data_IF_077037132242
#
_entry.id   IF_077037132242
#
_cell.length_a   1.000
_cell.length_b   1.000
_cell.length_c   1.000
_cell.angle_alpha   90.00
_cell.angle_beta   90.00
_cell.angle_gamma   90.00
#
_symmetry.space_group_name_H-M   'P 1'
#
loop_
_entity.id
_entity.type
_entity.pdbx_description
1 polymer ?
#
# COMPACT_ATOMS: atom_id res chain seq x y z
N UNK A 1 -35.31 17.11 -62.39
CA UNK A 1 -36.76 16.33 -62.13
C UNK A 1 -36.81 14.82 -61.65
N UNK A 2 -37.31 14.58 -60.75
CA UNK A 2 -38.73 15.04 -59.73
C UNK A 2 -37.90 15.50 -58.36
N UNK A 3 -38.96 16.29 -57.72
CA UNK A 3 -39.02 16.54 -56.41
C UNK A 3 -39.61 15.99 -55.63
N UNK A 4 -38.78 16.22 -54.38
CA UNK A 4 -39.38 15.87 -52.81
C UNK A 4 -40.80 14.97 -52.65
N UNK A 5 -40.72 14.10 -51.26
CA UNK A 5 -41.17 14.81 -50.24
C UNK A 5 -40.69 14.07 -48.76
N UNK A 6 -40.82 14.99 -47.86
CA UNK A 6 -40.32 14.73 -46.72
C UNK A 6 -41.11 14.29 -45.87
N UNK A 7 -41.30 13.40 -45.03
CA UNK A 7 -41.85 12.92 -44.08
C UNK A 7 -40.77 12.94 -43.08
N UNK A 8 -41.36 13.84 -41.59
CA UNK A 8 -40.58 13.43 -40.80
C UNK A 8 -41.24 12.89 -39.43
N UNK A 9 -39.86 11.28 -39.30
CA UNK A 9 -40.33 10.69 -38.50
C UNK A 9 -39.46 11.34 -36.86
N UNK A 10 -40.43 11.78 -36.48
CA UNK A 10 -40.40 12.60 -34.78
C UNK A 10 -39.91 11.56 -34.17
N UNK A 11 -38.58 11.61 -33.70
CA UNK A 11 -37.76 11.21 -32.96
C UNK A 11 -38.25 11.89 -31.92
N UNK A 12 -38.99 11.33 -31.09
CA UNK A 12 -39.27 11.71 -29.38
C UNK A 12 -37.63 11.56 -28.50
N UNK A 13 -37.16 12.93 -28.41
CA UNK A 13 -36.05 13.03 -27.34
C UNK A 13 -36.57 12.43 -25.95
N UNK A 14 -35.72 11.28 -26.09
CA UNK A 14 -35.57 10.04 -25.18
C UNK A 14 -34.56 11.12 -24.32
N UNK A 15 -34.20 12.28 -23.99
CA UNK A 15 -33.70 12.56 -22.78
C UNK A 15 -33.08 11.42 -21.89
N UNK A 16 -31.99 11.21 -22.29
CA UNK A 16 -31.50 10.55 -21.11
C UNK A 16 -31.02 11.33 -20.03
N UNK A 17 -31.38 10.95 -18.89
CA UNK A 17 -31.18 11.98 -17.48
C UNK A 17 -29.78 11.57 -17.49
N UNK A 18 -28.43 12.03 -17.84
CA UNK A 18 -27.63 12.11 -17.54
C UNK A 18 -27.52 12.52 -15.78
N UNK A 19 -27.41 11.43 -14.89
CA UNK A 19 -27.21 11.68 -13.49
C UNK A 19 -25.95 12.56 -13.50
N UNK A 20 -25.92 13.97 -13.43
CA UNK A 20 -24.67 14.90 -12.89
C UNK A 20 -24.13 14.10 -11.72
N UNK A 21 -23.16 13.40 -11.22
CA UNK A 21 -22.44 13.20 -10.35
C UNK A 21 -22.81 14.26 -9.37
N UNK A 22 -23.48 14.12 -8.16
CA UNK A 22 -23.20 15.35 -7.43
C UNK A 22 -21.44 15.05 -6.37
N UNK A 23 -21.15 15.94 -6.86
CA UNK A 23 -20.01 16.15 -6.39
C UNK A 23 -20.13 16.88 -5.00
N UNK A 24 -20.43 15.52 -4.18
CA UNK A 24 -20.65 16.15 -1.89
C UNK A 24 -20.10 14.74 -1.65
N UNK A 25 -19.29 13.98 -2.16
CA UNK A 25 -19.20 12.97 -1.16
C UNK A 25 -17.44 13.97 -1.11
N UNK A 26 -17.26 13.58 0.14
CA UNK A 26 -15.34 13.35 0.37
C UNK A 26 -15.33 11.83 0.56
N UNK A 27 -14.31 11.38 -0.15
CA UNK A 27 -14.13 9.78 -0.66
C UNK A 27 -14.18 9.79 0.80
N UNK A 28 -15.09 8.62 1.46
CA UNK A 28 -15.40 7.77 2.33
C UNK A 28 -13.95 7.00 2.49
N UNK A 29 -13.46 6.85 3.45
CA UNK A 29 -11.95 6.14 3.98
C UNK A 29 -12.96 4.54 3.61
N UNK A 30 -12.59 3.41 3.04
CA UNK A 30 -12.48 2.22 3.16
C UNK A 30 -12.91 1.62 4.72
N UNK A 31 -14.03 0.94 4.87
CA UNK A 31 -13.72 0.36 6.06
C UNK A 31 -13.39 -0.89 6.12
N UNK A 32 -12.46 -1.12 6.17
CA UNK A 32 -11.46 -2.15 6.67
C UNK A 32 -12.02 -3.18 7.84
N UNK A 33 -12.61 -3.22 8.51
CA UNK A 33 -13.41 -3.79 9.39
C UNK A 33 -14.13 -5.36 8.97
N UNK A 34 -15.00 -4.62 7.83
CA UNK A 34 -16.28 -5.54 7.37
C UNK A 34 -15.87 -5.08 5.41
N UNK A 35 -15.06 -6.40 5.31
CA UNK A 35 -14.80 -6.04 3.64
C UNK A 35 -15.98 -7.29 2.80
N UNK A 36 -16.56 -6.68 2.05
CA UNK A 36 -17.83 -6.94 1.51
C UNK A 36 -17.60 -7.31 0.29
N UNK A 37 -16.73 -6.43 -0.83
CA UNK A 37 -17.14 -6.48 -2.00
C UNK A 37 -14.97 -6.27 -2.46
N UNK A 38 -14.56 -6.87 -3.68
CA UNK A 38 -14.02 -6.78 -3.92
C UNK A 38 -12.80 -5.80 -4.25
N UNK A 39 -13.41 -4.69 -4.60
CA UNK A 39 -12.71 -3.31 -4.31
C UNK A 39 -12.75 -2.59 -3.22
N UNK A 40 -13.48 -3.02 -1.99
CA UNK A 40 -12.87 -2.79 -1.02
C UNK A 40 -11.92 -3.33 -0.14
N UNK A 41 -11.61 -4.27 -0.99
CA UNK A 41 -10.40 -5.38 -0.59
C UNK A 41 -8.93 -4.84 -0.76
N UNK A 42 -8.99 -4.23 -2.36
CA UNK A 42 -8.13 -3.70 -3.05
C UNK A 42 -7.44 -2.16 -2.32
N UNK A 43 -8.89 -0.92 -1.72
CA UNK A 43 -8.46 0.17 -1.26
C UNK A 43 -7.81 -0.52 0.10
N UNK A 44 -8.16 -1.13 0.99
CA UNK A 44 -7.51 -1.90 2.31
C UNK A 44 -6.52 -1.84 2.28
N UNK A 45 -6.49 -3.35 1.13
CA UNK A 45 -4.77 -3.82 1.09
C UNK A 45 -4.09 -2.58 0.63
N UNK A 46 -4.01 -1.35 -0.09
CA UNK A 46 -3.55 -0.37 -0.63
C UNK A 46 -2.86 0.49 1.16
N UNK A 47 -4.05 1.19 1.92
CA UNK A 47 -4.00 1.50 2.87
C UNK A 47 -3.15 0.55 4.05
N UNK A 48 -3.01 -0.19 4.28
CA UNK A 48 -2.66 -1.56 4.89
C UNK A 48 -0.83 -1.52 4.54
N UNK A 49 -0.67 -1.46 3.57
CA UNK A 49 1.04 -1.34 3.06
C UNK A 49 1.63 -0.16 3.37
N UNK A 50 0.54 1.19 2.72
CA UNK A 50 1.24 2.31 3.40
C UNK A 50 1.69 2.60 4.61
N UNK A 51 0.42 2.57 5.53
CA UNK A 51 0.32 1.83 7.04
C UNK A 51 1.64 1.25 7.37
N UNK A 52 2.18 0.16 6.91
CA UNK A 52 2.87 -1.12 7.52
C UNK A 52 4.29 -0.38 7.16
N UNK A 53 4.26 0.42 6.00
CA UNK A 53 5.91 0.87 5.63
C UNK A 53 6.19 2.40 6.48
N UNK A 54 4.92 2.78 6.71
CA UNK A 54 4.98 4.03 8.10
C UNK A 54 5.92 3.69 8.62
N UNK A 55 5.00 2.67 9.51
CA UNK A 55 5.76 1.89 10.95
C UNK A 55 7.00 1.54 11.03
N UNK A 56 7.71 1.01 9.53
CA UNK A 56 8.76 0.41 9.46
C UNK A 56 9.45 1.37 9.91
N UNK A 57 9.27 2.55 8.56
CA UNK A 57 10.34 3.85 8.47
C UNK A 57 10.11 4.49 10.13
N UNK A 58 9.16 5.00 10.74
CA UNK A 58 9.18 5.66 12.12
C UNK A 58 9.75 4.89 12.98
N UNK A 59 9.61 3.36 13.24
CA UNK A 59 11.21 2.25 14.16
C UNK A 59 12.11 2.75 13.26
N UNK A 60 12.47 2.78 12.68
CA UNK A 60 14.06 3.08 11.81
C UNK A 60 14.61 4.15 12.75
N UNK A 61 13.85 5.22 12.84
CA UNK A 61 13.90 6.59 13.34
C UNK A 61 13.91 6.53 15.08
N UNK A 62 13.26 5.83 15.45
CA UNK A 62 12.90 5.84 16.98
C UNK A 62 14.23 4.98 17.22
N UNK A 63 15.43 3.70 16.38
CA UNK A 63 15.70 2.92 16.39
C UNK A 63 17.48 4.03 16.97
N UNK A 64 17.37 4.78 16.14
CA UNK A 64 18.63 6.02 15.44
C UNK A 64 18.88 6.62 16.72
N UNK A 65 17.30 7.21 17.67
CA UNK A 65 17.50 7.93 18.85
C UNK A 65 17.68 7.26 19.69
N UNK A 66 17.45 5.88 19.88
CA UNK A 66 17.99 5.17 21.27
C UNK A 66 19.06 4.75 21.35
N UNK A 67 20.21 4.56 19.98
CA UNK A 67 20.80 3.95 19.75
C UNK A 67 22.24 5.34 19.85
N UNK A 68 21.96 6.42 19.35
CA UNK A 68 22.33 8.09 19.79
C UNK A 68 22.26 8.69 21.89
N UNK A 69 21.43 8.08 22.23
CA UNK A 69 21.22 7.51 23.79
C UNK A 69 22.13 6.86 24.39
N UNK A 70 21.83 5.51 23.84
CA UNK A 70 22.53 4.48 24.51
C UNK A 70 24.11 4.80 24.24
N UNK A 71 24.96 5.21 23.05
CA UNK A 71 26.31 5.50 23.01
C UNK A 71 26.79 6.90 23.03
N UNK A 72 25.67 7.62 23.80
CA UNK A 72 26.04 9.15 24.06
C UNK A 72 27.78 9.53 24.62
N UNK A 73 28.35 8.08 25.23
CA UNK A 73 29.37 8.17 25.59
C UNK A 73 30.44 8.53 24.90
N UNK A 74 29.84 7.69 23.53
CA UNK A 74 31.24 7.21 22.45
C UNK A 74 30.16 7.19 21.23
N UNK A 75 29.88 8.65 20.62
CA UNK A 75 29.42 8.80 19.77
C UNK A 75 29.85 7.75 18.06
N UNK A 76 31.20 8.01 18.01
CA UNK A 76 31.58 7.32 17.06
C UNK A 76 31.29 5.76 16.53
N UNK A 77 31.11 4.97 17.88
CA UNK A 77 30.61 3.98 17.97
C UNK A 77 29.24 3.30 18.09
N UNK A 78 27.98 4.81 18.68
CA UNK A 78 26.75 5.08 18.21
C UNK A 78 26.37 5.30 16.78
N UNK A 79 27.46 6.07 15.82
CA UNK A 79 27.56 5.72 14.38
C UNK A 79 27.79 4.87 13.92
N UNK A 80 28.39 4.14 14.21
CA UNK A 80 28.94 2.46 13.58
C UNK A 80 27.60 1.75 13.67
N UNK A 81 26.90 1.81 14.76
CA UNK A 81 26.18 1.10 15.16
C UNK A 81 24.99 1.48 14.31
N UNK A 82 24.47 2.80 13.81
CA UNK A 82 23.64 3.02 13.21
C UNK A 82 23.40 2.94 11.70
N UNK A 83 24.68 2.76 11.02
CA UNK A 83 25.24 2.69 10.11
C UNK A 83 25.06 0.73 9.48
N UNK A 84 25.61 0.33 10.64
CA UNK A 84 25.22 -1.29 10.33
C UNK A 84 23.82 -1.64 10.31
N UNK A 85 23.35 -0.86 11.18
CA UNK A 85 21.53 -1.25 11.45
C UNK A 85 20.89 -0.71 10.07
N UNK A 86 21.39 0.65 9.16
CA UNK A 86 20.44 0.63 7.98
C UNK A 86 21.17 -0.12 6.95
N UNK A 87 22.31 -0.54 6.69
CA UNK A 87 22.67 -1.20 5.95
C UNK A 87 21.83 -2.65 5.56
N UNK A 88 22.08 -3.51 7.04
CA UNK A 88 20.82 -4.48 7.19
C UNK A 88 19.64 -4.53 6.54
N UNK A 89 19.30 -2.82 7.39
CA UNK A 89 17.50 -2.82 6.95
C UNK A 89 17.72 -3.07 5.06
N UNK A 90 18.20 -2.13 4.51
CA UNK A 90 18.21 -1.99 2.94
C UNK A 90 18.77 -3.26 2.35
N UNK A 91 19.35 -4.38 3.11
CA UNK A 91 19.56 -5.54 2.37
C UNK A 91 18.18 -6.23 2.83
N UNK A 92 17.74 -6.29 3.80
CA UNK A 92 16.23 -6.64 4.21
C UNK A 92 15.13 -6.21 3.27
N UNK A 93 15.33 -5.87 2.55
CA UNK A 93 14.14 -4.87 1.92
C UNK A 93 14.39 -6.03 0.67
N UNK A 94 15.27 -6.16 0.45
CA UNK A 94 15.70 -6.94 -1.14
C UNK A 94 15.27 -7.97 -1.02
N UNK A 95 15.61 -9.04 0.40
CA UNK A 95 15.14 -10.05 0.89
C UNK A 95 13.47 -9.85 0.99
N UNK A 96 13.37 -9.63 1.40
CA UNK A 96 11.51 -9.61 1.50
C UNK A 96 11.10 -9.28 0.31
N UNK A 97 10.98 -8.61 -0.60
CA UNK A 97 10.47 -8.35 -2.10
C UNK A 97 10.47 -9.14 -2.58
N UNK A 98 12.39 -10.07 -2.73
CA UNK A 98 12.44 -11.44 -3.50
C UNK A 98 11.36 -12.76 -2.51
N UNK A 99 11.41 -12.39 -1.33
CA UNK A 99 10.79 -13.91 -0.39
C UNK A 99 9.28 -13.47 -0.95
N UNK A 100 8.08 -12.54 -1.03
CA UNK A 100 7.31 -12.08 -1.26
C UNK A 100 6.71 -12.58 -2.61
N UNK A 101 7.78 -12.89 -3.72
CA UNK A 101 7.00 -13.73 -4.95
C UNK A 101 8.03 -14.69 -4.91
N UNK A 102 8.12 -15.37 -3.85
CA UNK A 102 8.34 -16.85 -3.54
C UNK A 102 7.23 -17.17 -3.34
N UNK A 103 6.52 -16.52 -2.03
CA UNK A 103 5.18 -16.83 -1.29
C UNK A 103 4.04 -16.94 -2.59
N UNK A 104 3.80 -15.50 -3.46
CA UNK A 104 3.00 -15.69 -4.69
C UNK A 104 3.70 -16.56 -6.02
N UNK A 105 4.30 -17.68 -5.80
CA UNK A 105 4.92 -18.08 -6.77
C UNK A 105 3.80 -19.61 -7.67
N UNK A 106 2.81 -19.59 -6.92
CA UNK A 106 1.62 -20.78 -7.47
C UNK A 106 0.66 -19.77 -7.95
N UNK A 107 0.84 -18.25 -7.78
CA UNK A 107 -0.19 -17.39 -8.55
C UNK A 107 -0.24 -16.79 -9.42
N UNK A 108 -1.20 -16.83 -10.34
CA UNK A 108 -1.21 -16.14 -11.48
C UNK A 108 -0.68 -14.13 -11.85
N UNK A 109 0.62 -14.16 -12.18
CA UNK A 109 1.08 -12.89 -12.41
C UNK A 109 0.59 -12.49 -12.63
N UNK A 110 0.00 -11.06 -12.32
CA UNK A 110 -0.73 -9.89 -12.60
C UNK A 110 -2.24 -9.83 -12.65
N UNK A 111 -2.69 -11.32 -11.91
CA UNK A 111 -4.34 -11.34 -11.11
C UNK A 111 -4.24 -11.07 -10.01
N UNK A 112 -5.23 -10.07 -9.55
CA UNK A 112 -5.85 -9.70 -8.40
C UNK A 112 -5.00 -10.53 -7.05
N UNK A 113 -5.51 -11.94 -7.36
CA UNK A 113 -5.24 -12.41 -6.17
C UNK A 113 -3.56 -12.90 -6.14
N UNK A 114 -2.53 -12.54 -7.39
CA UNK A 114 -0.59 -12.24 -6.88
C UNK A 114 -0.31 -10.86 -5.99
N UNK A 115 -1.47 -9.79 -6.50
CA UNK A 115 -1.04 -8.46 -6.02
C UNK A 115 -1.49 -8.74 -4.40
N UNK A 116 -2.73 -9.35 -3.96
CA UNK A 116 -3.17 -9.37 -2.43
C UNK A 116 -2.23 -10.17 -1.87
N UNK A 117 -1.60 -11.55 -2.38
CA UNK A 117 -0.72 -12.55 -1.70
C UNK A 117 0.89 -11.74 -1.65
N UNK A 118 1.62 -11.33 -2.79
CA UNK A 118 2.73 -10.48 -2.74
C UNK A 118 2.24 -9.33 -1.21
N UNK A 119 1.13 -8.63 -1.68
CA UNK A 119 1.16 -7.03 -0.15
C UNK A 119 0.88 -7.85 0.81
N UNK A 120 0.08 -8.73 1.13
CA UNK A 120 -0.09 -9.97 2.93
C UNK A 120 1.31 -9.87 3.28
N UNK A 121 2.07 -10.77 2.30
CA UNK A 121 3.49 -10.61 2.26
C UNK A 121 4.25 -9.66 3.00
N UNK A 122 4.36 -8.68 2.40
CA UNK A 122 4.91 -7.42 2.59
C UNK A 122 4.56 -6.83 3.49
N UNK A 123 3.30 -6.65 4.01
CA UNK A 123 2.87 -6.09 5.32
C UNK A 123 3.08 -6.97 6.79
N UNK A 124 3.16 -8.64 6.61
CA UNK A 124 3.68 -9.39 7.62
C UNK A 124 4.86 -8.70 7.51
N UNK A 125 5.53 -9.26 6.87
CA UNK A 125 7.28 -8.88 6.75
C UNK A 125 7.35 -7.57 7.48
N UNK A 126 7.31 -6.78 6.95
CA UNK A 126 7.14 -4.97 7.54
C UNK A 126 6.99 -5.19 9.19
N UNK A 127 5.76 -5.94 9.78
CA UNK A 127 5.56 -5.87 10.79
C UNK A 127 6.39 -6.63 11.97
N UNK A 128 7.24 -7.70 11.47
CA UNK A 128 7.80 -8.63 11.91
C UNK A 128 8.99 -7.58 11.86
N UNK A 129 9.97 -7.27 11.19
CA UNK A 129 10.77 -6.46 11.16
C UNK A 129 10.59 -4.85 12.17
N UNK A 130 9.73 -4.58 12.24
CA UNK A 130 9.41 -2.95 13.17
C UNK A 130 9.57 -4.08 14.99
N UNK A 131 9.38 -5.86 14.95
CA UNK A 131 9.57 -6.19 16.49
C UNK A 131 11.02 -6.57 16.32
N UNK A 132 11.56 -6.75 15.43
CA UNK A 132 13.03 -7.05 15.31
C UNK A 132 14.05 -5.77 16.08
N UNK A 133 13.54 -4.55 14.92
CA UNK A 133 14.24 -3.45 15.11
C UNK A 133 13.77 -2.51 16.66
N UNK A 134 12.72 -3.11 17.74
CA UNK A 134 12.49 -2.54 18.71
C UNK A 134 13.05 -3.43 19.88
N UNK A 135 13.26 -4.72 19.00
CA UNK A 135 14.16 -5.23 20.03
C UNK A 135 15.29 -5.20 20.69
N UNK A 136 16.06 -4.57 19.48
CA UNK A 136 17.44 -3.62 19.52
C UNK A 136 17.46 -2.58 20.57
N UNK A 137 18.85 -2.95 21.55
CA UNK A 137 18.52 -2.11 22.55
C UNK A 137 17.82 -1.69 23.24
N UNK A 138 16.86 -2.71 23.85
CA UNK A 138 15.72 -3.14 24.74
C UNK A 138 16.61 -2.78 26.13
#
# INVERSE_FOLDING_TARGET
MKLLYMAMLVFAAGACMAHSPDITSLPEEPDCADISASAELDDCMHEAIETSRTLLSDELVSFEKRARHVYAADQMLGQEFIDMVLEAQNAWVEFRDKSCKVDAFEVEKGAPSYVTTVNGCIIRMNMERVEVLESLLR
#
